data_IF_181304023476
#
_entry.id   IF_181304023476
#
_cell.length_a   1.000
_cell.length_b   1.000
_cell.length_c   1.000
_cell.angle_alpha   90.00
_cell.angle_beta   90.00
_cell.angle_gamma   90.00
#
_symmetry.space_group_name_H-M   'P 1'
#
loop_
_entity.id
_entity.type
_entity.pdbx_description
1 polymer ?
#
# COMPACT_ATOMS: atom_id res chain seq x y z
N UNK A 1 -22.66 12.21 8.84
CA UNK A 1 -22.39 11.48 7.26
C UNK A 1 -22.86 13.20 6.20
N UNK A 2 -21.68 13.71 5.96
CA UNK A 2 -22.23 14.93 4.73
C UNK A 2 -21.17 15.46 4.38
N UNK A 3 -20.16 16.09 5.26
CA UNK A 3 -19.02 16.85 4.59
C UNK A 3 -17.85 16.09 4.24
N UNK A 4 -17.61 15.25 5.29
CA UNK A 4 -16.96 13.96 4.28
C UNK A 4 -16.91 12.72 3.15
N UNK A 5 -18.29 12.56 2.98
CA UNK A 5 -18.73 12.16 1.94
C UNK A 5 -18.40 13.33 0.44
N UNK A 6 -19.24 13.85 0.88
CA UNK A 6 -18.84 15.21 -0.31
C UNK A 6 -17.15 15.41 -0.78
N UNK A 7 -17.03 15.52 0.57
CA UNK A 7 -14.99 15.64 0.02
C UNK A 7 -14.39 14.64 -0.75
N UNK A 8 -15.38 13.42 -0.46
CA UNK A 8 -14.69 12.52 -1.09
C UNK A 8 -15.16 12.17 -2.66
N UNK A 9 -16.59 12.56 -3.12
CA UNK A 9 -17.26 12.07 -4.39
C UNK A 9 -16.54 13.09 -4.89
N UNK A 10 -16.05 14.83 -4.48
CA UNK A 10 -15.63 15.25 -5.22
C UNK A 10 -13.56 15.02 -5.76
N UNK A 11 -13.45 14.50 -4.86
CA UNK A 11 -11.96 14.21 -4.87
C UNK A 11 -12.01 12.86 -5.73
N UNK A 12 -13.05 12.38 -6.20
CA UNK A 12 -13.21 11.06 -7.19
C UNK A 12 -13.18 9.83 -7.10
N UNK A 13 -13.59 9.58 -5.56
CA UNK A 13 -13.89 7.99 -4.99
C UNK A 13 -15.43 7.36 -5.82
N UNK A 14 -14.98 6.28 -6.30
CA UNK A 14 -15.86 5.64 -7.56
C UNK A 14 -17.18 5.51 -6.43
N UNK A 15 -17.16 4.48 -4.95
CA UNK A 15 -18.48 4.53 -4.35
C UNK A 15 -17.99 4.88 -3.05
N UNK A 16 -19.53 6.18 -2.56
CA UNK A 16 -19.24 6.92 -1.04
C UNK A 16 -20.50 6.18 -0.26
N UNK A 17 -20.10 6.41 0.83
CA UNK A 17 -21.62 5.71 1.91
C UNK A 17 -21.40 4.78 2.75
N UNK A 18 -22.00 5.22 3.97
CA UNK A 18 -21.90 3.73 5.00
C UNK A 18 -22.87 2.79 4.57
N UNK A 19 -23.59 2.92 3.67
CA UNK A 19 -24.92 1.52 2.97
C UNK A 19 -23.93 0.54 2.34
N UNK A 20 -22.67 1.12 1.88
CA UNK A 20 -21.74 -0.13 1.12
C UNK A 20 -21.04 -0.93 2.56
N UNK A 21 -21.42 -0.41 3.74
CA UNK A 21 -21.10 -1.48 4.97
C UNK A 21 -21.91 -2.40 5.05
N UNK A 22 -23.04 -2.85 4.43
CA UNK A 22 -23.89 -3.60 4.41
C UNK A 22 -24.08 -4.55 3.50
N UNK A 23 -23.93 -3.62 2.45
CA UNK A 23 -23.31 -4.62 0.98
C UNK A 23 -22.17 -5.58 0.78
N UNK A 24 -20.85 -5.13 1.96
CA UNK A 24 -19.78 -5.77 2.19
C UNK A 24 -19.76 -6.96 3.18
N UNK A 25 -21.03 -6.88 4.03
CA UNK A 25 -21.08 -7.69 4.33
C UNK A 25 -21.56 -9.32 4.23
N UNK A 26 -22.58 -8.92 2.64
CA UNK A 26 -23.07 -9.80 1.62
C UNK A 26 -22.30 -10.07 0.67
N UNK A 27 -20.49 -10.16 1.32
CA UNK A 27 -19.66 -9.97 0.17
C UNK A 27 -19.15 -9.76 -0.65
N UNK A 28 -19.88 -8.51 -0.95
CA UNK A 28 -19.43 -7.37 -1.97
C UNK A 28 -17.90 -6.92 -2.04
N UNK A 29 -17.25 -7.07 -3.03
CA UNK A 29 -15.93 -7.01 -2.95
C UNK A 29 -15.29 -5.94 -4.11
N UNK A 30 -16.20 -5.49 -4.91
CA UNK A 30 -15.67 -4.56 -5.98
C UNK A 30 -14.73 -3.29 -5.59
N UNK A 31 -14.27 -3.63 -5.01
CA UNK A 31 -12.80 -2.47 -5.02
C UNK A 31 -11.47 -2.80 -4.06
N UNK A 32 -10.59 -1.93 -4.66
CA UNK A 32 -9.33 -2.30 -4.16
C UNK A 32 -8.73 -1.73 -3.24
N UNK A 33 -9.33 -0.38 -2.61
CA UNK A 33 -8.63 0.14 -1.43
C UNK A 33 -9.80 0.81 -1.26
N UNK A 34 -10.23 0.41 0.78
CA UNK A 34 -11.10 0.98 1.13
C UNK A 34 -9.79 2.18 2.07
N UNK A 35 -10.83 3.48 2.35
CA UNK A 35 -10.86 4.44 3.13
C UNK A 35 -11.68 4.85 3.79
N UNK A 36 -11.18 5.30 5.39
CA UNK A 36 -12.65 5.06 6.53
C UNK A 36 -11.66 6.69 7.09
N UNK A 37 -12.93 7.49 7.69
CA UNK A 37 -12.25 8.12 8.82
C UNK A 37 -12.63 7.27 10.18
N UNK A 38 -11.95 7.57 11.08
CA UNK A 38 -11.47 6.69 12.48
C UNK A 38 -13.08 6.93 13.29
N UNK A 39 -14.17 7.75 12.79
CA UNK A 39 -15.48 7.64 13.77
C UNK A 39 -16.29 6.34 13.18
N UNK A 40 -15.78 5.94 11.70
CA UNK A 40 -16.53 4.64 11.47
C UNK A 40 -15.95 3.09 11.64
N UNK A 41 -14.59 3.67 12.17
CA UNK A 41 -14.11 2.36 12.43
C UNK A 41 -14.42 1.25 13.18
N UNK A 42 -15.29 1.56 14.18
CA UNK A 42 -16.03 0.52 15.30
C UNK A 42 -17.04 -0.23 14.35
N UNK A 43 -17.46 0.03 13.32
CA UNK A 43 -18.81 -0.60 12.60
C UNK A 43 -17.79 -1.49 11.68
N UNK A 44 -16.57 -1.04 11.17
CA UNK A 44 -15.66 -1.71 10.19
C UNK A 44 -14.76 -3.36 10.80
N UNK A 45 -14.65 -2.97 12.44
CA UNK A 45 -14.34 -3.94 12.77
C UNK A 45 -14.89 -5.25 13.05
N UNK A 46 -16.07 -5.08 12.40
CA UNK A 46 -17.46 -6.28 12.53
C UNK A 46 -16.86 -7.20 10.98
N UNK A 47 -16.23 -6.72 10.07
CA UNK A 47 -15.79 -6.77 8.77
C UNK A 47 -14.67 -7.07 9.18
N UNK A 48 -13.67 -7.52 9.85
CA UNK A 48 -12.44 -7.38 9.61
C UNK A 48 -12.58 -8.83 9.60
N UNK A 49 -13.17 -9.97 9.58
CA UNK A 49 -13.51 -11.72 9.40
C UNK A 49 -13.41 -11.71 7.54
N UNK A 50 -14.04 -10.87 7.25
CA UNK A 50 -14.23 -10.71 5.28
C UNK A 50 -13.15 -10.07 4.71
N UNK A 51 -12.68 -8.97 5.55
CA UNK A 51 -11.49 -7.62 4.89
C UNK A 51 -10.11 -7.84 4.99
N UNK A 52 -10.10 -8.82 6.39
CA UNK A 52 -8.30 -9.20 7.40
C UNK A 52 -7.90 -10.05 5.99
N UNK A 53 -8.50 -11.11 5.56
CA UNK A 53 -7.48 -12.40 4.38
C UNK A 53 -7.00 -11.82 3.70
N UNK A 54 -7.94 -10.48 2.96
CA UNK A 54 -8.00 -10.02 1.86
C UNK A 54 -6.73 -8.59 1.67
N UNK A 55 -6.47 -8.58 2.74
CA UNK A 55 -5.55 -7.49 3.21
C UNK A 55 -6.42 -5.78 2.93
N UNK A 56 -7.94 -5.91 2.62
CA UNK A 56 -8.95 -4.50 2.31
C UNK A 56 -8.88 -3.71 3.33
N UNK A 57 -8.38 -4.44 4.70
CA UNK A 57 -8.84 -3.71 5.95
C UNK A 57 -8.17 -2.17 6.10
N UNK A 58 -8.73 -1.39 6.59
CA UNK A 58 -8.17 0.26 6.71
C UNK A 58 -7.43 0.10 8.13
N UNK A 59 -6.32 0.85 7.68
CA UNK A 59 -4.80 0.67 8.60
C UNK A 59 -4.46 2.03 8.64
N UNK A 60 -4.63 2.67 9.93
CA UNK A 60 -3.70 3.87 10.58
C UNK A 60 -2.63 4.15 9.76
N UNK A 61 -1.69 2.81 9.98
CA UNK A 61 -0.25 3.03 9.48
C UNK A 61 -0.48 3.38 8.14
N UNK A 62 -1.37 2.37 7.50
CA UNK A 62 -0.95 3.06 5.77
C UNK A 62 -1.49 4.63 5.59
N UNK A 63 -2.36 5.29 6.66
CA UNK A 63 -2.76 6.70 6.52
C UNK A 63 -4.01 6.65 5.81
N UNK A 64 -4.96 4.78 5.54
CA UNK A 64 -6.27 4.97 4.93
C UNK A 64 -7.45 5.44 5.85
N UNK A 65 -7.08 5.12 7.26
CA UNK A 65 -7.73 6.04 8.21
C UNK A 65 -6.96 7.64 8.65
N UNK A 66 -7.89 7.82 8.16
CA UNK A 66 -7.74 9.71 8.08
C UNK A 66 -9.08 10.78 8.03
N UNK A 67 -8.57 11.91 8.43
CA UNK A 67 -9.51 12.75 7.85
C UNK A 67 -9.66 13.66 7.36
N UNK A 68 -8.57 13.39 6.60
CA UNK A 68 -8.31 14.21 5.33
C UNK A 68 -8.18 12.82 3.87
N UNK A 69 -9.62 13.01 3.63
CA UNK A 69 -10.48 12.08 2.60
C UNK A 69 -10.03 12.56 1.31
N UNK A 70 -10.27 13.81 1.27
CA UNK A 70 -9.79 13.74 -0.10
C UNK A 70 -8.03 14.12 -0.26
N UNK A 71 -7.21 14.18 0.54
CA UNK A 71 -5.78 13.63 0.01
C UNK A 71 -5.60 12.30 -0.03
N UNK A 72 -6.41 11.74 0.90
CA UNK A 72 -6.17 10.02 1.08
C UNK A 72 -7.04 9.50 -0.32
N UNK A 73 -7.82 9.72 -1.13
CA UNK A 73 -8.26 9.48 -2.28
C UNK A 73 -7.55 9.95 -3.15
N UNK A 74 -6.86 11.11 -3.14
CA UNK A 74 -6.10 11.24 -4.96
C UNK A 74 -4.44 10.75 -4.08
N UNK A 75 -4.15 10.69 -3.43
CA UNK A 75 -2.88 9.75 -3.23
C UNK A 75 -3.43 8.33 -3.65
N UNK A 76 -4.39 7.37 -3.42
CA UNK A 76 -4.48 6.55 -3.76
C UNK A 76 -4.66 6.37 -5.38
N UNK A 77 -6.05 7.14 -5.73
CA UNK A 77 -5.70 7.37 -6.86
C UNK A 77 -4.09 7.52 -8.19
N UNK A 78 -3.37 8.39 -7.30
CA UNK A 78 -2.10 8.61 -7.94
C UNK A 78 -1.36 7.62 -8.18
N UNK A 79 -1.54 5.99 -7.75
CA UNK A 79 -0.57 5.02 -7.29
C UNK A 79 -0.11 4.69 -6.49
N UNK A 80 -0.26 5.26 -5.17
CA UNK A 80 -0.18 4.99 -3.65
C UNK A 80 0.22 3.36 -3.75
N UNK A 81 1.00 2.44 -3.31
CA UNK A 81 1.05 1.18 -2.96
C UNK A 81 1.43 0.91 -1.87
N UNK A 82 0.28 0.28 -1.14
CA UNK A 82 0.64 -0.37 0.28
C UNK A 82 1.39 -1.76 0.19
N UNK A 83 2.86 -1.64 1.16
CA UNK A 83 3.67 -2.66 1.48
C UNK A 83 3.88 -3.09 2.35
N UNK A 84 3.61 -4.21 2.55
CA UNK A 84 3.46 -5.17 4.32
C UNK A 84 4.45 -6.12 4.05
N UNK A 85 5.54 -6.44 5.61
CA UNK A 85 5.88 -7.11 6.00
C UNK A 85 5.63 -8.17 6.18
N UNK A 86 5.99 -9.38 5.23
CA UNK A 86 5.01 -10.73 5.74
C UNK A 86 6.17 -11.36 7.37
N UNK A 87 5.90 -12.58 7.94
CA UNK A 87 5.78 -12.94 8.64
C UNK A 87 7.83 -13.33 9.11
N UNK A 88 8.20 -13.58 7.72
CA UNK A 88 9.66 -13.99 7.75
C UNK A 88 10.56 -12.92 7.18
N UNK A 89 10.24 -11.37 6.96
CA UNK A 89 10.96 -10.57 7.08
C UNK A 89 10.59 -10.07 5.38
N UNK A 90 10.13 -10.37 4.59
CA UNK A 90 10.24 -9.91 3.23
C UNK A 90 9.18 -9.30 2.98
N UNK A 91 9.21 -8.31 2.42
CA UNK A 91 8.51 -7.20 1.08
C UNK A 91 8.12 -7.66 -0.35
N UNK A 92 6.96 -7.61 -0.23
CA UNK A 92 6.19 -7.51 -1.47
C UNK A 92 5.23 -6.61 -2.00
N UNK A 93 6.00 -5.89 -3.41
CA UNK A 93 5.52 -4.90 -3.72
C UNK A 93 5.27 -4.69 -5.66
N UNK A 94 3.94 -4.68 -5.89
CA UNK A 94 3.96 -4.62 -7.15
C UNK A 94 4.29 -3.25 -8.13
N UNK A 95 5.35 -2.92 -8.82
CA UNK A 95 6.32 -1.66 -8.86
C UNK A 95 5.50 -0.98 -10.66
N UNK A 96 4.50 -1.83 -11.04
CA UNK A 96 3.86 -1.68 -12.57
C UNK A 96 3.71 -3.20 -13.27
N UNK A 97 2.96 -2.83 -14.83
CA UNK A 97 2.73 -3.81 -15.53
C UNK A 97 3.77 -4.27 -16.62
N UNK A 98 4.06 -5.28 -17.41
CA UNK A 98 4.43 -5.00 -18.71
C UNK A 98 4.13 -4.02 -19.59
N UNK A 99 2.93 -3.44 -19.59
CA UNK A 99 2.66 -2.62 -20.41
C UNK A 99 3.21 -0.98 -20.38
N UNK A 100 3.97 -1.17 -18.84
CA UNK A 100 4.81 0.27 -18.66
C UNK A 100 6.02 0.43 -19.78
N UNK A 101 6.54 1.72 -20.09
CA UNK A 101 7.77 1.90 -20.72
C UNK A 101 8.88 1.17 -19.74
N UNK A 102 10.03 1.01 -20.33
CA UNK A 102 11.33 0.23 -19.21
C UNK A 102 11.59 1.68 -18.05
N UNK A 103 11.96 2.65 -18.84
CA UNK A 103 12.30 3.71 -18.01
C UNK A 103 11.35 3.89 -16.93
N UNK A 104 9.75 3.69 -16.83
CA UNK A 104 8.58 4.04 -15.88
C UNK A 104 8.99 3.08 -15.04
N UNK A 105 9.54 1.92 -15.42
CA UNK A 105 9.57 0.73 -14.41
C UNK A 105 10.60 1.28 -13.68
N UNK A 106 11.66 1.51 -14.37
CA UNK A 106 13.55 1.87 -13.61
C UNK A 106 12.96 3.16 -12.39
N UNK A 107 12.08 4.10 -12.74
CA UNK A 107 12.07 5.41 -12.02
C UNK A 107 11.15 4.53 -10.77
N UNK A 108 10.07 3.43 -11.24
CA UNK A 108 9.28 2.87 -9.99
C UNK A 108 10.15 2.23 -8.93
N UNK A 109 11.32 1.06 -9.67
CA UNK A 109 11.37 0.56 -8.54
C UNK A 109 13.28 1.49 -8.01
N UNK A 110 13.44 2.30 -8.43
CA UNK A 110 14.49 3.34 -7.54
C UNK A 110 13.66 4.11 -6.75
N UNK A 111 12.26 4.73 -6.98
CA UNK A 111 11.49 5.53 -6.16
C UNK A 111 11.15 4.61 -4.75
N UNK A 112 11.03 3.30 -4.73
CA UNK A 112 10.30 2.24 -4.20
C UNK A 112 11.85 1.87 -3.17
N UNK A 113 12.78 1.32 -3.75
CA UNK A 113 13.95 0.78 -3.05
C UNK A 113 14.36 2.32 -1.96
N UNK A 114 14.67 3.63 -2.24
CA UNK A 114 14.91 4.60 -1.93
C UNK A 114 14.09 4.85 -0.31
N UNK A 115 12.67 4.21 -0.59
CA UNK A 115 11.76 4.48 0.34
C UNK A 115 11.42 3.21 1.35
N UNK A 116 12.39 2.03 1.18
CA UNK A 116 12.62 1.07 2.04
C UNK A 116 14.08 1.75 2.35
N UNK A 117 15.09 2.21 2.09
CA UNK A 117 16.11 2.63 2.52
C UNK A 117 15.44 3.45 3.59
N UNK A 118 14.75 4.64 3.62
CA UNK A 118 14.36 5.49 4.47
C UNK A 118 13.28 4.96 5.68
N UNK A 119 12.66 3.80 5.37
CA UNK A 119 12.13 2.79 5.99
C UNK A 119 12.84 2.25 7.17
N UNK A 120 14.06 1.91 6.93
CA UNK A 120 15.24 1.27 7.91
C UNK A 120 14.77 1.84 9.68
N UNK A 121 14.60 0.56 10.83
CA UNK A 121 14.23 1.18 12.02
C UNK A 121 16.18 1.58 12.35
N UNK A 122 15.94 2.57 13.18
CA UNK A 122 17.19 2.51 13.69
C UNK A 122 18.00 1.66 14.96
N UNK A 123 17.12 0.41 14.77
CA UNK A 123 17.24 -0.78 15.55
C UNK A 123 17.86 -2.18 14.98
N UNK A 124 17.65 -2.01 13.58
CA UNK A 124 18.07 -2.52 12.68
C UNK A 124 20.00 -2.43 12.43
N UNK A 125 20.61 -3.74 13.33
CA UNK A 125 22.22 -3.85 12.85
C UNK A 125 22.35 -4.73 11.83
N UNK A 126 23.90 -4.05 10.93
CA UNK A 126 23.89 -5.03 9.92
C UNK A 126 23.20 -4.47 8.50
N UNK A 127 23.68 -5.80 7.57
CA UNK A 127 22.82 -4.96 6.12
C UNK A 127 21.38 -5.47 5.81
N UNK A 128 20.65 -4.30 5.98
CA UNK A 128 19.65 -4.49 5.97
C UNK A 128 18.18 -4.78 4.73
N UNK A 129 19.43 -4.66 3.86
CA UNK A 129 18.10 -5.69 2.41
C UNK A 129 19.39 -6.35 1.87
N UNK A 130 18.88 -8.09 2.10
CA UNK A 130 19.96 -8.84 1.51
C UNK A 130 19.86 -9.39 0.30
N UNK A 131 18.67 -9.11 -0.09
CA UNK A 131 18.60 -9.42 -1.70
C UNK A 131 17.13 -8.72 -2.05
N UNK A 132 17.41 -8.29 -3.90
CA UNK A 132 16.09 -8.17 -4.42
C UNK A 132 16.00 -9.32 -5.97
N UNK A 133 14.37 -9.51 -5.57
CA UNK A 133 13.99 -10.42 -6.90
C UNK A 133 13.08 -10.03 -7.61
N UNK A 134 13.44 -9.39 -9.03
CA UNK A 134 11.54 -9.16 -9.32
C UNK A 134 11.09 -10.10 -10.19
N UNK A 135 9.92 -10.31 -10.21
CA UNK A 135 9.48 -11.65 -11.11
C UNK A 135 8.16 -11.14 -12.04
N UNK A 136 7.71 -11.40 -13.32
CA UNK A 136 6.22 -11.30 -13.45
C UNK A 136 5.51 -12.57 -12.58
N UNK A 137 4.05 -11.93 -12.75
CA UNK A 137 3.08 -13.15 -12.41
C UNK A 137 3.07 -14.69 -12.26
N UNK A 138 3.53 -14.56 -13.72
CA UNK A 138 4.13 -16.02 -13.90
C UNK A 138 5.30 -16.34 -14.37
N UNK A 139 6.69 -15.67 -14.38
CA UNK A 139 7.80 -16.11 -14.81
C UNK A 139 8.78 -16.42 -13.60
N UNK A 140 10.29 -16.66 -14.51
CA UNK A 140 11.06 -16.32 -13.01
C UNK A 140 11.75 -15.41 -12.32
N UNK A 141 12.18 -15.46 -11.43
CA UNK A 141 12.65 -14.36 -10.29
C UNK A 141 13.60 -13.94 -11.38
N UNK A 142 14.16 -12.69 -11.25
CA UNK A 142 15.21 -12.63 -11.67
C UNK A 142 16.11 -11.65 -10.99
N UNK A 143 17.46 -12.03 -10.14
CA UNK A 143 17.94 -11.07 -8.81
C UNK A 143 18.47 -10.30 -9.80
N UNK A 144 18.30 -8.82 -8.59
CA UNK A 144 19.16 -7.91 -9.46
C UNK A 144 20.27 -7.34 -8.08
N UNK A 145 21.25 -6.49 -8.65
CA UNK A 145 22.28 -5.89 -7.63
C UNK A 145 21.97 -4.62 -6.90
N UNK A 146 22.29 -5.30 -5.82
CA UNK A 146 21.75 -4.85 -4.35
C UNK A 146 22.94 -3.86 -4.27
N UNK A 147 23.91 -3.55 -4.81
CA UNK A 147 24.96 -3.07 -4.00
C UNK A 147 24.64 -1.18 -4.08
N UNK A 148 24.11 -0.46 -4.79
CA UNK A 148 23.32 1.04 -5.09
C UNK A 148 22.86 1.03 -3.75
N UNK A 149 22.19 0.20 -3.08
CA UNK A 149 21.13 0.55 -1.89
C UNK A 149 22.02 0.26 -0.49
N UNK A 150 23.10 -0.68 -0.62
CA UNK A 150 23.78 -1.21 0.38
C UNK A 150 24.39 -0.16 1.45
N UNK A 151 24.69 1.08 1.24
CA UNK A 151 26.04 1.94 1.64
C UNK A 151 24.44 3.11 2.50
N UNK A 152 24.17 2.25 3.91
CA UNK A 152 24.06 3.32 4.83
C UNK A 152 24.82 2.14 5.97
N UNK A 153 26.01 2.33 5.86
CA UNK A 153 26.32 0.74 6.82
C UNK A 153 28.13 0.89 6.75
N UNK A 154 28.54 1.89 5.88
CA UNK A 154 29.89 1.50 5.97
C UNK A 154 30.78 3.12 5.55
N UNK A 155 30.78 3.78 6.36
CA UNK A 155 31.42 4.91 7.14
C UNK A 155 31.75 4.69 8.55
N UNK A 156 32.61 3.90 8.96
CA UNK A 156 33.85 4.03 9.77
C UNK A 156 34.23 2.90 10.39
#
# INVERSE_FOLDING_TARGET
>A
AGDKAREAEQAGADFVGTEYIAKIKENWLDFDVLIATPDQMGQLGQLGRILGPRGLMPNPKAGTVTFDVTRAVREVKAGKIEYRVDKAGNVHAAIGKVSFAPEALEQNFKAFMDQIVRSKPSTSKGVYIRNVAISSSMGPGVSVDITPYRSVGSER
#
